data_IF_984455939948
#
_entry.id   IF_984455939948
#
_cell.length_a   1.000
_cell.length_b   1.000
_cell.length_c   1.000
_cell.angle_alpha   90.00
_cell.angle_beta   90.00
_cell.angle_gamma   90.00
#
_symmetry.space_group_name_H-M   'P 1'
#
loop_
_entity.id
_entity.type
_entity.pdbx_description
1 polymer ?
#
# COMPACT_ATOMS: atom_id res chain seq x y z
N UNK A 1 25.17 -16.71 33.38
CA UNK A 1 25.27 -16.89 31.73
C UNK A 1 26.52 -18.48 31.85
N UNK A 2 27.78 -18.28 33.10
CA UNK A 2 28.86 -19.44 33.42
C UNK A 2 27.73 -20.58 33.99
N UNK A 3 27.26 -20.44 35.08
CA UNK A 3 26.69 -21.07 35.99
C UNK A 3 25.63 -21.74 35.04
N UNK A 4 24.65 -21.04 33.83
CA UNK A 4 23.96 -22.01 33.03
C UNK A 4 24.34 -22.59 31.97
N UNK A 5 25.70 -22.00 31.18
CA UNK A 5 25.92 -23.26 30.64
C UNK A 5 26.44 -24.21 30.98
N UNK A 6 27.17 -24.53 32.55
CA UNK A 6 27.38 -25.20 32.78
C UNK A 6 26.48 -26.60 33.49
N UNK A 7 25.19 -26.01 33.53
CA UNK A 7 23.76 -27.12 34.01
C UNK A 7 23.56 -27.26 32.39
N UNK A 8 23.61 -26.83 31.67
CA UNK A 8 23.64 -27.28 30.02
C UNK A 8 24.77 -28.71 29.83
N UNK A 9 25.64 -28.32 29.90
CA UNK A 9 26.37 -29.18 29.76
C UNK A 9 26.90 -30.21 30.65
N UNK A 10 26.38 -30.32 31.84
CA UNK A 10 25.83 -31.64 33.11
C UNK A 10 24.65 -32.65 32.54
N UNK A 11 23.89 -31.76 31.54
CA UNK A 11 22.37 -32.37 31.10
C UNK A 11 22.58 -33.25 29.80
N UNK A 12 23.22 -32.77 28.85
CA UNK A 12 23.90 -32.70 27.73
C UNK A 12 24.38 -34.26 27.81
N UNK A 13 25.89 -34.08 28.71
CA UNK A 13 26.35 -35.44 29.65
C UNK A 13 25.25 -36.38 29.79
N UNK A 14 24.48 -36.38 30.61
CA UNK A 14 23.56 -37.28 31.25
C UNK A 14 22.78 -37.67 29.86
N UNK A 15 22.35 -37.04 29.31
CA UNK A 15 21.76 -37.68 27.92
C UNK A 15 22.72 -38.51 26.79
N UNK A 16 23.91 -38.18 26.97
CA UNK A 16 24.48 -38.83 25.89
C UNK A 16 24.82 -40.02 26.43
N UNK A 17 24.39 -40.44 27.60
CA UNK A 17 24.83 -41.67 28.37
C UNK A 17 23.42 -42.77 28.46
N UNK A 18 22.46 -42.09 27.72
CA UNK A 18 21.20 -43.22 27.81
C UNK A 18 21.79 -44.36 26.92
N UNK A 19 21.46 -45.87 26.96
CA UNK A 19 21.04 -46.58 26.27
C UNK A 19 20.58 -46.37 24.85
N UNK A 20 20.76 -46.63 24.00
CA UNK A 20 20.20 -46.43 22.43
C UNK A 20 19.29 -47.65 22.44
N UNK A 21 19.10 -48.72 23.27
CA UNK A 21 17.79 -49.41 23.06
C UNK A 21 17.36 -49.45 24.50
N UNK A 22 15.99 -49.57 25.02
CA UNK A 22 15.49 -49.64 26.06
C UNK A 22 15.32 -51.08 26.29
N UNK A 23 15.68 -51.88 26.98
CA UNK A 23 15.45 -53.61 27.33
C UNK A 23 14.98 -53.92 28.54
N UNK A 24 14.72 -53.29 29.35
CA UNK A 24 13.88 -53.33 30.77
C UNK A 24 13.37 -52.45 31.13
N UNK A 25 12.17 -52.56 32.68
CA UNK A 25 11.69 -51.53 32.74
C UNK A 25 12.10 -50.14 33.31
N UNK A 26 13.58 -50.73 34.33
CA UNK A 26 14.46 -49.55 34.79
C UNK A 26 14.99 -48.75 33.89
N UNK A 27 15.37 -48.71 32.59
CA UNK A 27 15.74 -48.11 32.28
C UNK A 27 14.88 -47.69 31.10
N UNK A 28 12.96 -48.14 31.09
CA UNK A 28 12.44 -47.44 30.69
C UNK A 28 11.71 -45.81 31.78
N UNK A 29 12.13 -46.18 32.95
CA UNK A 29 11.71 -45.33 33.92
C UNK A 29 12.94 -44.18 33.78
N UNK A 30 13.88 -44.36 33.70
CA UNK A 30 15.52 -43.61 33.87
C UNK A 30 15.17 -42.92 32.50
N UNK A 31 14.84 -43.35 31.39
CA UNK A 31 14.77 -42.64 30.41
C UNK A 31 12.92 -41.67 30.05
N UNK A 32 12.19 -41.94 31.03
CA UNK A 32 11.03 -41.34 30.77
C UNK A 32 11.66 -40.07 31.94
N UNK A 33 12.40 -40.26 33.16
CA UNK A 33 12.46 -39.14 33.74
C UNK A 33 13.30 -38.54 33.31
N UNK A 34 14.03 -38.97 32.55
CA UNK A 34 15.05 -37.81 32.30
C UNK A 34 14.63 -37.29 30.69
N UNK A 35 13.75 -37.73 30.01
CA UNK A 35 12.51 -36.82 28.85
C UNK A 35 12.04 -35.79 29.43
N UNK A 36 11.39 -36.06 30.62
CA UNK A 36 10.79 -34.62 31.43
C UNK A 36 11.77 -33.71 31.71
N UNK A 37 13.17 -34.11 32.38
CA UNK A 37 14.03 -32.98 32.65
C UNK A 37 14.27 -32.33 31.69
N UNK A 38 15.08 -33.19 30.20
CA UNK A 38 15.09 -32.89 29.10
C UNK A 38 14.03 -31.67 28.51
N UNK A 39 12.83 -31.84 28.69
CA UNK A 39 11.44 -31.07 28.25
C UNK A 39 11.53 -29.63 29.08
N UNK A 40 11.94 -29.92 30.15
CA UNK A 40 11.71 -28.51 31.65
C UNK A 40 12.67 -27.50 31.36
N UNK A 41 14.11 -28.07 31.14
CA UNK A 41 14.71 -27.63 30.95
C UNK A 41 14.98 -26.65 29.83
N UNK A 42 14.72 -27.61 28.47
CA UNK A 42 14.56 -26.47 27.41
C UNK A 42 13.76 -25.81 27.48
N UNK A 43 12.43 -25.85 28.14
CA UNK A 43 11.61 -24.41 28.41
C UNK A 43 11.78 -23.72 29.23
N UNK A 44 12.60 -23.92 29.93
CA UNK A 44 13.76 -22.51 30.99
C UNK A 44 14.64 -22.18 29.70
N UNK A 45 15.46 -22.61 29.12
CA UNK A 45 16.21 -22.35 28.47
C UNK A 45 15.86 -21.07 27.54
N UNK A 46 14.66 -21.35 26.19
CA UNK A 46 13.59 -20.88 25.90
C UNK A 46 13.59 -20.07 26.26
N UNK A 47 12.80 -19.62 27.91
CA UNK A 47 12.15 -18.77 28.74
C UNK A 47 13.88 -17.32 28.23
N UNK A 48 14.38 -18.23 29.43
CA UNK A 48 15.99 -17.28 29.36
C UNK A 48 16.45 -16.36 28.84
N UNK A 49 16.30 -17.01 27.12
CA UNK A 49 17.04 -17.08 25.63
C UNK A 49 15.71 -15.68 25.22
N UNK A 50 14.76 -15.77 25.20
CA UNK A 50 13.70 -14.77 25.12
C UNK A 50 13.60 -13.63 25.59
N UNK A 51 13.73 -13.54 26.88
CA UNK A 51 13.73 -12.60 28.07
C UNK A 51 14.75 -11.90 27.82
N UNK A 52 16.22 -12.18 27.48
CA UNK A 52 17.42 -11.90 27.97
C UNK A 52 18.43 -11.54 26.82
N UNK A 53 17.88 -11.90 25.20
CA UNK A 53 18.21 -11.80 24.30
C UNK A 53 17.15 -11.50 23.28
N UNK A 54 16.00 -12.08 23.16
CA UNK A 54 14.92 -11.70 22.29
C UNK A 54 14.19 -10.24 22.03
N UNK A 55 14.01 -10.21 23.31
CA UNK A 55 12.94 -9.27 24.18
C UNK A 55 13.64 -7.89 24.06
N UNK A 56 15.16 -7.75 24.53
CA UNK A 56 15.99 -6.60 24.50
C UNK A 56 16.24 -6.21 23.19
N UNK A 57 16.64 -7.00 22.23
CA UNK A 57 16.69 -6.89 20.89
C UNK A 57 15.12 -6.09 20.08
N UNK A 58 14.20 -6.91 20.72
CA UNK A 58 13.11 -6.30 20.05
C UNK A 58 12.85 -4.79 20.69
N UNK A 59 13.15 -4.52 21.80
CA UNK A 59 12.38 -3.04 22.83
C UNK A 59 13.93 -2.67 21.54
N UNK A 60 14.50 -2.62 21.28
CA UNK A 60 15.85 -1.47 20.97
C UNK A 60 15.46 -1.61 19.29
N UNK A 61 15.13 -2.15 18.74
CA UNK A 61 14.41 -2.27 17.47
C UNK A 61 13.21 -1.26 17.57
N UNK A 62 12.36 -1.52 18.32
CA UNK A 62 10.92 -0.91 18.54
C UNK A 62 11.33 0.55 18.93
N UNK A 63 12.12 0.99 19.58
CA UNK A 63 12.69 2.10 19.95
C UNK A 63 13.60 3.14 19.17
N UNK A 64 14.39 2.21 18.50
CA UNK A 64 14.71 2.68 16.94
C UNK A 64 13.88 3.08 15.77
N UNK A 65 12.90 2.56 15.43
CA UNK A 65 12.16 2.51 14.78
C UNK A 65 10.76 3.87 15.26
N UNK A 66 10.74 3.68 16.88
CA UNK A 66 9.70 5.09 17.08
C UNK A 66 10.71 6.46 16.61
N UNK A 67 11.99 6.29 16.79
CA UNK A 67 12.97 7.49 17.05
C UNK A 67 13.19 8.29 15.42
N UNK A 68 12.97 7.03 14.13
CA UNK A 68 12.99 7.51 13.10
C UNK A 68 11.64 7.52 13.25
N UNK A 69 10.72 7.23 13.10
CA UNK A 69 9.38 7.56 12.73
C UNK A 69 9.11 9.21 13.04
N UNK A 70 9.60 9.72 14.85
CA UNK A 70 9.81 10.93 14.91
C UNK A 70 10.52 11.85 14.52
N UNK A 71 11.56 11.43 13.66
CA UNK A 71 12.56 12.05 12.93
C UNK A 71 12.12 12.30 11.71
N UNK A 72 11.19 11.63 11.12
CA UNK A 72 10.55 11.71 9.87
C UNK A 72 9.28 11.78 9.59
N UNK A 73 8.25 11.91 10.90
CA UNK A 73 6.94 12.99 10.68
C UNK A 73 6.94 13.99 10.28
N UNK A 74 7.94 15.00 10.22
CA UNK A 74 7.49 16.42 9.93
C UNK A 74 7.67 16.17 8.34
N UNK A 75 8.51 15.35 8.03
CA UNK A 75 8.95 15.37 6.64
C UNK A 75 8.06 14.71 5.64
N UNK A 76 7.09 13.58 6.81
CA UNK A 76 5.90 13.06 5.93
C UNK A 76 4.68 13.92 6.02
N UNK A 77 4.95 14.46 6.83
CA UNK A 77 3.68 15.73 6.90
C UNK A 77 3.88 16.80 6.29
N UNK A 78 5.04 17.23 6.24
CA UNK A 78 5.36 18.51 5.00
C UNK A 78 4.80 18.12 3.34
N UNK A 79 5.35 16.28 2.94
CA UNK A 79 5.20 16.12 1.95
C UNK A 79 3.88 15.78 1.74
N UNK A 80 2.74 15.51 2.54
CA UNK A 80 1.12 15.45 3.01
C UNK A 80 0.76 16.61 2.32
N UNK A 81 1.20 17.74 3.19
CA UNK A 81 0.77 19.09 2.98
C UNK A 81 0.64 20.01 1.72
N UNK A 82 1.96 19.95 1.25
CA UNK A 82 2.90 19.83 -0.75
C UNK A 82 1.93 19.42 -1.23
N UNK A 83 1.70 18.03 -1.20
CA UNK A 83 0.80 16.95 -2.46
C UNK A 83 -0.90 17.43 -2.19
N UNK A 84 -1.50 17.91 -1.10
CA UNK A 84 -2.77 18.42 -1.33
C UNK A 84 -2.86 19.90 -1.46
N UNK A 85 -1.54 20.73 -1.81
CA UNK A 85 -1.83 22.03 -2.07
C UNK A 85 -1.67 21.96 -3.79
N UNK A 86 -0.61 21.38 -3.93
CA UNK A 86 -0.38 20.98 -5.76
C UNK A 86 -1.61 20.47 -6.24
N UNK A 87 -2.50 19.39 -5.58
CA UNK A 87 -3.61 19.02 -6.18
C UNK A 87 -4.92 20.29 -6.29
N UNK A 88 -4.99 20.37 -5.16
CA UNK A 88 -6.03 22.25 -4.78
C UNK A 88 -5.59 22.55 -5.90
N UNK A 89 -4.44 23.15 -6.15
CA UNK A 89 -3.64 24.20 -7.01
C UNK A 89 -4.23 23.64 -8.53
N UNK A 90 -4.31 22.66 -9.25
CA UNK A 90 -4.37 22.02 -10.98
C UNK A 90 -6.31 22.01 -10.57
N UNK A 91 -6.69 21.25 -9.56
CA UNK A 91 -7.90 21.57 -9.55
C UNK A 91 -8.58 22.63 -9.57
N UNK A 92 -8.52 23.70 -9.46
CA UNK A 92 -8.49 25.29 -9.21
C UNK A 92 -8.07 25.38 -11.07
N UNK A 93 -6.88 24.70 -10.96
CA UNK A 93 -6.29 25.64 -13.05
C UNK A 93 -7.71 24.83 -13.66
N UNK A 94 -7.79 23.46 -13.77
CA UNK A 94 -8.68 22.87 -14.71
C UNK A 94 -10.03 23.32 -14.83
N UNK A 95 -10.17 23.69 -13.55
CA UNK A 95 -11.62 24.18 -13.46
C UNK A 95 -11.76 25.48 -14.21
N UNK A 96 -10.17 26.44 -14.20
CA UNK A 96 -10.42 28.09 -15.13
C UNK A 96 -10.57 27.77 -16.37
N UNK A 97 -9.64 26.72 -16.71
CA UNK A 97 -9.11 26.35 -18.10
C UNK A 97 -10.79 25.75 -18.52
N UNK A 98 -11.61 25.09 -18.34
CA UNK A 98 -12.77 24.64 -18.45
C UNK A 98 -14.03 25.92 -18.89
N UNK A 99 -13.58 26.65 -17.60
CA UNK A 99 -14.90 27.71 -17.99
C UNK A 99 -14.24 28.94 -18.94
N UNK A 100 -13.09 28.52 -19.15
CA UNK A 100 -12.82 29.24 -20.42
C UNK A 100 -12.98 28.93 -21.78
N UNK A 101 -12.68 27.62 -21.55
CA UNK A 101 -13.16 26.92 -23.03
C UNK A 101 -14.18 26.73 -23.21
N UNK A 102 -15.14 26.56 -22.48
CA UNK A 102 -16.84 27.37 -22.34
C UNK A 102 -17.61 28.36 -22.76
N UNK A 103 -16.57 28.99 -22.31
CA UNK A 103 -16.99 30.89 -23.00
C UNK A 103 -16.70 30.88 -24.11
N UNK A 104 -15.22 30.20 -24.57
CA UNK A 104 -15.03 30.42 -26.09
C UNK A 104 -16.18 29.48 -27.37
N UNK A 105 -16.05 28.29 -26.53
CA UNK A 105 -17.44 27.47 -27.44
C UNK A 105 -18.81 27.91 -27.34
N UNK A 106 -19.02 28.93 -26.28
CA UNK A 106 -20.40 29.52 -26.40
C UNK A 106 -20.57 31.18 -27.25
N UNK A 107 -19.19 31.38 -27.39
CA UNK A 107 -19.00 32.38 -27.96
C UNK A 107 -18.74 32.15 -29.93
N UNK A 108 -18.24 30.73 -30.02
CA UNK A 108 -18.30 30.17 -31.49
C UNK A 108 -19.59 29.80 -31.50
N UNK A 109 -20.79 28.98 -30.60
CA UNK A 109 -22.20 28.20 -31.16
C UNK A 109 -22.99 29.47 -32.12
N UNK A 110 -22.38 30.57 -30.76
CA UNK A 110 -23.17 32.18 -31.38
C UNK A 110 -22.78 32.96 -32.61
N UNK A 111 -21.67 32.43 -33.22
CA UNK A 111 -21.45 32.75 -34.75
C UNK A 111 -21.69 32.07 -35.47
N UNK A 112 -21.79 30.51 -35.27
CA UNK A 112 -22.58 29.72 -36.42
C UNK A 112 -24.01 30.08 -36.19
N UNK A 113 -24.66 30.48 -35.46
CA UNK A 113 -26.16 30.33 -35.21
C UNK A 113 -26.75 32.19 -36.61
N UNK A 114 -25.74 32.68 -36.41
CA UNK A 114 -25.28 34.37 -36.85
C UNK A 114 -25.12 33.83 -38.27
N UNK A 115 -24.12 32.93 -38.92
CA UNK A 115 -24.06 32.63 -40.03
C UNK A 115 -25.01 32.05 -40.47
N UNK A 116 -25.66 30.82 -40.04
CA UNK A 116 -27.12 30.82 -40.50
C UNK A 116 -27.78 31.39 -40.76
N UNK A 117 -28.40 32.30 -39.80
CA UNK A 117 -29.11 33.88 -39.96
C UNK A 117 -29.10 34.07 -41.50
N UNK A 118 -27.74 34.51 -41.80
CA UNK A 118 -26.99 35.11 -42.63
C UNK A 118 -26.71 34.26 -44.34
N UNK A 119 -27.45 33.07 -43.90
CA UNK A 119 -26.96 32.07 -45.36
C UNK A 119 -25.85 31.94 -45.62
N UNK A 120 -24.83 32.17 -44.38
CA UNK A 120 -23.35 31.09 -44.67
C UNK A 120 -23.35 30.22 -44.37
N UNK A 121 -22.42 28.97 -44.99
CA UNK A 121 -22.19 27.91 -44.55
C UNK A 121 -21.80 27.75 -42.79
N UNK A 122 -22.30 27.21 -42.19
CA UNK A 122 -21.42 26.90 -40.44
C UNK A 122 -19.96 26.35 -40.79
N UNK A 123 -20.06 25.32 -41.68
CA UNK A 123 -19.01 25.06 -42.25
C UNK A 123 -17.59 25.76 -42.53
N UNK A 124 -17.43 26.78 -42.97
CA UNK A 124 -16.65 27.68 -43.27
C UNK A 124 -16.24 28.31 -41.63
N UNK A 125 -17.14 28.51 -40.96
CA UNK A 125 -16.43 28.78 -39.80
C UNK A 125 -15.59 28.39 -38.98
N UNK A 126 -14.16 28.33 -38.67
CA UNK A 126 -12.81 27.76 -38.00
C UNK A 126 -13.37 27.66 -36.49
N UNK A 127 -13.08 26.55 -35.81
CA UNK A 127 -13.28 26.22 -34.71
C UNK A 127 -12.93 26.79 -33.88
N UNK A 128 -13.50 27.03 -32.36
CA UNK A 128 -12.94 27.76 -31.52
C UNK A 128 -11.35 27.35 -30.68
N UNK A 129 -10.90 28.40 -30.52
CA UNK A 129 -9.12 28.10 -30.38
C UNK A 129 -9.22 27.02 -29.06
N UNK A 130 -8.46 26.04 -28.90
CA UNK A 130 -8.44 25.51 -27.45
C UNK A 130 -7.63 25.89 -26.48
N UNK A 131 -7.89 26.16 -25.29
CA UNK A 131 -7.87 26.15 -24.57
C UNK A 131 -7.07 25.39 -23.84
N UNK A 132 -5.04 24.81 -23.72
CA UNK A 132 -4.48 24.43 -23.13
C UNK A 132 -4.23 23.47 -21.71
N UNK A 133 -4.39 22.64 -21.55
CA UNK A 133 -4.93 22.04 -20.71
C UNK A 133 -3.86 22.02 -19.41
N UNK A 134 -3.53 22.09 -18.66
CA UNK A 134 -2.37 21.72 -17.26
C UNK A 134 -1.07 20.39 -17.45
N UNK A 135 -0.14 21.19 -17.57
CA UNK A 135 1.40 20.36 -18.17
C UNK A 135 0.81 19.00 -17.42
N UNK A 136 1.54 17.98 -18.07
CA UNK A 136 1.22 16.27 -17.46
C UNK A 136 2.86 16.44 -16.29
N UNK A 137 4.02 17.38 -16.57
CA UNK A 137 4.98 16.92 -15.87
C UNK A 137 5.58 18.28 -15.81
N UNK A 138 6.56 18.61 -14.67
CA UNK A 138 7.35 19.54 -14.61
C UNK A 138 8.72 19.19 -13.99
N UNK A 139 9.50 19.60 -14.96
CA UNK A 139 10.75 19.57 -14.62
C UNK A 139 11.51 20.93 -13.82
N UNK A 140 11.83 20.97 -12.43
CA UNK A 140 12.76 21.46 -11.44
C UNK A 140 14.13 21.54 -11.23
N UNK A 141 14.82 21.96 -10.72
CA UNK A 141 16.45 21.82 -10.01
C UNK A 141 16.48 20.34 -9.52
N UNK A 142 15.23 20.29 -8.14
CA UNK A 142 15.63 19.23 -7.59
C UNK A 142 15.13 17.52 -8.37
N UNK A 143 14.63 18.16 -9.75
CA UNK A 143 14.21 16.45 -10.27
C UNK A 143 13.06 16.89 -11.29
N UNK A 144 12.01 15.82 -10.84
CA UNK A 144 11.31 15.93 -12.05
C UNK A 144 9.94 15.54 -11.59
N UNK A 145 8.40 16.35 -11.51
CA UNK A 145 7.19 16.12 -11.26
C UNK A 145 6.68 16.08 -12.20
N UNK A 146 5.53 14.77 -12.20
CA UNK A 146 5.19 14.13 -12.59
C UNK A 146 3.43 13.94 -12.24
N UNK A 147 2.57 14.23 -12.97
CA UNK A 147 0.99 14.21 -12.53
C UNK A 147 0.49 13.23 -13.28
N UNK A 148 0.19 11.82 -12.96
CA UNK A 148 -1.14 10.74 -13.70
C UNK A 148 -2.43 10.28 -13.21
N UNK A 149 -3.03 10.28 -13.86
CA UNK A 149 -4.60 9.48 -13.35
C UNK A 149 -4.28 8.20 -13.21
N UNK A 150 -4.68 7.42 -11.44
CA UNK A 150 -4.72 6.81 -10.92
C UNK A 150 -6.81 6.11 -10.71
N UNK A 151 -6.26 4.95 -11.25
CA UNK A 151 -8.02 4.57 -11.16
C UNK A 151 -7.93 3.68 -10.13
N UNK A 152 -8.66 3.57 -8.95
CA UNK A 152 -9.61 2.71 -7.72
C UNK A 152 -10.57 2.41 -7.72
N UNK A 153 -10.93 1.53 -6.66
CA UNK A 153 -11.74 0.80 -7.09
C UNK A 153 -12.53 1.02 -5.53
N UNK A 154 -13.56 1.51 -5.50
CA UNK A 154 -14.64 1.84 -4.36
C UNK A 154 -15.65 0.84 -4.31
N UNK A 155 -15.75 -0.23 -3.05
CA UNK A 155 -17.32 -0.99 -2.98
C UNK A 155 -17.90 -0.39 -1.97
N UNK A 156 -18.84 -0.07 -2.54
CA UNK A 156 -20.07 0.36 -2.15
C UNK A 156 -20.69 -0.85 -1.14
N UNK A 157 -20.87 -1.70 -1.62
CA UNK A 157 -21.58 -3.20 -0.93
C UNK A 157 -20.60 -4.37 -1.71
N UNK A 158 -20.19 -5.47 -1.04
CA UNK A 158 -19.48 -6.56 -1.30
C UNK A 158 -20.74 -7.36 -1.31
N UNK A 159 -21.29 -7.48 -1.41
CA UNK A 159 -22.42 -9.15 -1.19
C UNK A 159 -22.87 -8.78 -2.90
N UNK A 160 -22.91 -7.81 -3.56
CA UNK A 160 -23.33 -7.41 -4.84
C UNK A 160 -22.60 -8.00 -5.66
N UNK A 161 -21.12 -8.05 -5.67
CA UNK A 161 -20.32 -8.45 -6.16
C UNK A 161 -20.39 -9.54 -6.53
N UNK A 162 -20.65 -9.83 -8.06
CA UNK A 162 -20.13 -11.40 -8.55
C UNK A 162 -19.39 -12.32 -7.62
N UNK A 163 -19.37 -13.41 -7.96
CA UNK A 163 -18.76 -14.64 -7.35
C UNK A 163 -17.33 -15.17 -8.43
N UNK A 164 -17.18 -14.06 -9.67
CA UNK A 164 -16.66 -14.69 -10.82
C UNK A 164 -15.75 -13.70 -10.35
N UNK A 165 -15.51 -12.24 -9.50
CA UNK A 165 -14.70 -11.55 -9.36
C UNK A 165 -14.52 -11.72 -7.89
N UNK A 166 -14.84 -12.99 -7.33
CA UNK A 166 -13.94 -13.48 -5.84
C UNK A 166 -12.87 -14.08 -6.10
N UNK A 167 -11.40 -13.84 -5.27
CA UNK A 167 -10.58 -14.96 -4.65
C UNK A 167 -11.11 -15.90 -3.98
N UNK A 168 -10.69 -17.18 -4.06
CA UNK A 168 -11.11 -18.71 -3.56
C UNK A 168 -11.41 -18.65 -2.07
N UNK A 169 -10.55 -17.10 -1.20
CA UNK A 169 -10.85 -16.95 -0.06
C UNK A 169 -12.06 -15.92 0.23
N UNK A 170 -12.79 -15.91 -0.99
CA UNK A 170 -14.11 -14.66 -0.72
C UNK A 170 -13.75 -13.50 -0.40
N UNK A 171 -12.71 -13.08 -0.81
CA UNK A 171 -11.94 -11.67 -0.70
C UNK A 171 -12.25 -10.88 -2.24
N UNK A 172 -12.83 -9.73 -2.35
CA UNK A 172 -12.99 -9.04 -3.45
C UNK A 172 -11.93 -9.05 -4.34
N UNK A 173 -10.98 -9.80 -5.61
CA UNK A 173 -10.30 -9.24 -6.59
C UNK A 173 -10.24 -8.11 -7.51
N UNK A 174 -9.37 -7.22 -6.18
CA UNK A 174 -9.67 -5.61 -6.66
C UNK A 174 -9.10 -5.55 -8.13
N UNK A 175 -8.31 -5.91 -8.92
CA UNK A 175 -6.94 -6.12 -10.07
C UNK A 175 -8.32 -6.50 -10.97
N UNK A 176 -9.33 -7.66 -10.98
CA UNK A 176 -9.69 -8.37 -11.93
C UNK A 176 -11.39 -7.14 -12.10
N UNK A 177 -11.70 -6.43 -10.88
CA UNK A 177 -13.16 -5.50 -10.68
C UNK A 177 -12.59 -4.21 -11.54
N UNK A 178 -11.08 -3.68 -10.92
CA UNK A 178 -10.41 -2.74 -11.77
C UNK A 178 -10.97 -2.61 -13.39
N UNK A 179 -9.71 -4.00 -13.48
CA UNK A 179 -9.82 -4.31 -14.98
C UNK A 179 -11.10 -3.84 -16.31
N UNK A 180 -11.74 -4.50 -15.68
CA UNK A 180 -13.49 -4.78 -15.91
C UNK A 180 -14.25 -3.34 -15.82
N UNK A 181 -13.94 -2.37 -14.90
CA UNK A 181 -14.67 -1.22 -14.50
C UNK A 181 -14.15 -0.36 -15.85
N UNK A 182 -12.72 -0.31 -15.97
CA UNK A 182 -11.74 0.60 -16.72
C UNK A 182 -12.07 0.12 -18.79
N UNK A 183 -13.02 -1.39 -18.65
CA UNK A 183 -13.25 -1.39 -20.17
C UNK A 183 -14.73 -1.34 -20.38
N UNK A 184 -15.36 -0.50 -19.30
CA UNK A 184 -16.44 0.33 -19.49
C UNK A 184 -17.73 -0.85 -18.58
N UNK A 185 -17.35 -2.43 -18.48
CA UNK A 185 -18.53 -3.26 -17.83
C UNK A 185 -19.08 -2.25 -16.39
N UNK A 186 -20.18 -2.61 -15.91
CA UNK A 186 -20.67 -1.98 -14.82
C UNK A 186 -20.72 -3.14 -13.83
N UNK A 187 -20.01 -3.31 -12.87
CA UNK A 187 -19.82 -4.74 -12.00
C UNK A 187 -20.46 -3.96 -10.51
N UNK A 188 -22.01 -4.69 -10.15
CA UNK A 188 -22.65 -4.13 -8.98
C UNK A 188 -21.74 -4.16 -7.17
N UNK A 189 -22.19 -3.10 -7.00
CA UNK A 189 -21.53 -3.07 -5.60
C UNK A 189 -20.28 -2.47 -5.89
N UNK A 190 -19.99 -1.86 -6.86
CA UNK A 190 -18.22 -1.49 -7.26
C UNK A 190 -18.30 0.11 -8.03
N UNK A 191 -17.84 1.12 -7.82
CA UNK A 191 -17.38 2.34 -8.58
C UNK A 191 -15.80 1.93 -8.88
N UNK A 192 -15.82 2.56 -9.90
CA UNK A 192 -14.31 3.30 -10.64
C UNK A 192 -14.18 4.48 -10.01
N UNK A 193 -12.99 5.05 -8.88
CA UNK A 193 -12.62 6.47 -8.93
C UNK A 193 -11.66 6.78 -9.73
N UNK A 194 -11.74 7.64 -9.80
CA UNK A 194 -10.46 8.30 -10.39
C UNK A 194 -9.76 9.16 -9.26
N UNK A 195 -8.78 9.10 -9.27
CA UNK A 195 -7.41 9.97 -8.00
C UNK A 195 -6.43 10.40 -8.94
N UNK A 196 -5.94 11.67 -8.62
CA UNK A 196 -4.61 12.35 -9.34
C UNK A 196 -3.86 12.53 -7.95
N UNK A 197 -2.44 11.61 -8.78
CA UNK A 197 -1.33 11.25 -7.79
C UNK A 197 0.05 12.26 -8.56
N UNK A 198 0.40 12.53 -7.63
CA UNK A 198 1.77 13.13 -7.89
C UNK A 198 3.08 12.64 -7.60
N UNK A 199 3.74 11.94 -8.33
CA UNK A 199 4.76 11.40 -8.31
C UNK A 199 6.49 12.39 -8.98
N UNK A 200 6.99 12.18 -7.61
CA UNK A 200 8.36 12.74 -7.82
C UNK A 200 9.66 11.97 -7.91
N UNK A 201 10.41 12.49 -9.12
CA UNK A 201 12.10 11.45 -9.25
C UNK A 201 12.77 12.69 -8.88
N UNK A 202 13.83 12.20 -8.12
CA UNK A 202 15.51 12.96 -7.80
C UNK A 202 15.84 12.70 -9.53
N UNK A 203 16.62 13.90 -9.74
CA UNK A 203 17.35 14.07 -11.20
C UNK A 203 18.67 13.36 -10.67
#
# INVERSE_FOLDING_TARGET
MQDLQKAQQEILERAQGIPQEITNPVQLREGEALFVLLGTEHRKWEKVFKENMIDPAKRHYDEAKERAKKLLEPLANGRATLDALLKTYRRVERERIEKEQAKLNRAHEKKIDRAIEKGVDPLEIAPPPLVQGPAKSADTEAGKIIYRKVYDVEFLNEKEIPDLYMIITRKPNKSAILASLKSGMSIPGCRLIEKEEIAARAS
#
